data_IF_114180395554
#
_entry.id   IF_114180395554
#
_cell.length_a   1.000
_cell.length_b   1.000
_cell.length_c   1.000
_cell.angle_alpha   90.00
_cell.angle_beta   90.00
_cell.angle_gamma   90.00
#
_symmetry.space_group_name_H-M   'P 1'
#
loop_
_entity.id
_entity.type
_entity.pdbx_description
1 polymer ?
#
# COMPACT_ATOMS: atom_id res chain seq x y z
N UNK A 1 27.12 15.70 -22.65
CA UNK A 1 27.46 16.12 -21.14
C UNK A 1 25.76 16.94 -21.01
N UNK A 2 25.12 17.68 -21.13
CA UNK A 2 23.85 17.95 -20.45
C UNK A 2 22.51 16.79 -20.97
N UNK A 3 22.51 16.26 -22.35
CA UNK A 3 21.67 15.32 -22.50
C UNK A 3 21.80 13.68 -22.25
N UNK A 4 22.96 13.64 -21.01
CA UNK A 4 23.65 12.45 -20.15
C UNK A 4 23.05 12.87 -19.01
N UNK A 5 23.45 14.15 -19.03
CA UNK A 5 22.69 14.32 -17.39
C UNK A 5 21.66 14.07 -16.88
N UNK A 6 20.70 14.43 -17.95
CA UNK A 6 19.37 14.56 -17.71
C UNK A 6 19.04 12.80 -18.18
N UNK A 7 19.57 12.45 -18.87
CA UNK A 7 19.19 10.47 -18.76
C UNK A 7 19.64 10.15 -17.67
N UNK A 8 20.61 10.36 -16.77
CA UNK A 8 20.91 10.09 -15.68
C UNK A 8 19.75 10.18 -14.48
N UNK A 9 19.56 11.50 -14.61
CA UNK A 9 18.26 12.00 -13.65
C UNK A 9 17.36 11.14 -13.90
N UNK A 10 16.46 10.75 -15.03
CA UNK A 10 15.36 10.04 -15.13
C UNK A 10 15.52 8.93 -14.81
N UNK A 11 16.72 8.32 -14.72
CA UNK A 11 16.97 6.55 -14.87
C UNK A 11 16.88 6.68 -12.87
N UNK A 12 17.66 7.60 -12.05
CA UNK A 12 17.54 7.69 -10.63
C UNK A 12 16.12 8.06 -10.28
N UNK A 13 15.25 8.58 -11.15
CA UNK A 13 13.75 8.93 -10.78
C UNK A 13 13.20 7.51 -10.85
N UNK A 14 13.10 7.01 -11.42
CA UNK A 14 12.67 5.89 -11.82
C UNK A 14 12.80 4.67 -10.78
N UNK A 15 14.08 4.38 -10.84
CA UNK A 15 14.71 3.35 -9.35
C UNK A 15 14.38 4.05 -8.20
N UNK A 16 14.04 5.22 -7.85
CA UNK A 16 13.60 5.54 -6.35
C UNK A 16 12.06 5.36 -6.41
N UNK A 17 11.17 5.74 -7.57
CA UNK A 17 9.92 5.55 -7.34
C UNK A 17 9.66 4.11 -7.38
N UNK A 18 10.40 3.39 -8.13
CA UNK A 18 10.36 1.45 -7.72
C UNK A 18 10.38 1.32 -6.86
N UNK A 19 11.25 1.66 -6.13
CA UNK A 19 11.62 1.26 -4.51
C UNK A 19 10.45 1.50 -3.21
N UNK A 20 10.29 3.19 -3.75
CA UNK A 20 9.03 3.82 -3.25
C UNK A 20 7.60 2.98 -2.95
N UNK A 21 7.01 2.70 -4.67
CA UNK A 21 6.01 1.62 -4.88
C UNK A 21 6.34 0.33 -4.15
N UNK A 22 7.42 -0.27 -4.25
CA UNK A 22 7.58 -1.35 -3.58
C UNK A 22 7.72 -1.82 -1.99
N UNK A 23 7.78 -0.81 -1.39
CA UNK A 23 7.93 -0.50 -0.22
C UNK A 23 6.38 0.19 0.35
N UNK A 24 5.62 0.68 -0.62
CA UNK A 24 4.50 0.94 0.23
C UNK A 24 4.01 -0.04 -0.14
N UNK A 25 3.74 -1.41 -0.80
CA UNK A 25 2.76 -2.75 -1.02
C UNK A 25 3.29 -3.27 -0.31
N UNK A 26 4.76 -3.32 0.43
CA UNK A 26 5.04 -4.35 1.37
C UNK A 26 4.63 -4.31 3.08
N UNK A 27 4.64 -2.70 2.81
CA UNK A 27 4.60 -2.27 4.54
C UNK A 27 3.22 -2.51 4.32
N UNK A 28 2.23 -1.82 3.66
CA UNK A 28 0.63 -2.08 3.43
C UNK A 28 0.35 -3.51 3.65
N UNK A 29 0.71 -4.32 3.03
CA UNK A 29 0.58 -6.32 3.31
C UNK A 29 0.82 -6.34 4.47
N UNK A 30 1.64 -6.28 5.02
CA UNK A 30 2.21 -6.59 6.23
C UNK A 30 1.35 -5.70 7.45
N UNK A 31 1.36 -4.77 7.71
CA UNK A 31 0.54 -3.86 8.48
C UNK A 31 -0.90 -4.45 8.49
N UNK A 32 -1.48 -4.67 7.29
CA UNK A 32 -3.48 -5.00 7.33
C UNK A 32 -2.88 -6.92 7.77
N UNK A 33 -2.46 -7.72 7.24
CA UNK A 33 -1.95 -8.78 7.93
C UNK A 33 -2.08 -8.62 9.44
N UNK A 34 -1.54 -8.04 10.02
CA UNK A 34 -1.00 -7.64 11.63
C UNK A 34 -2.70 -7.48 12.29
N UNK A 35 -2.93 -6.30 11.28
CA UNK A 35 -4.66 -6.03 12.08
C UNK A 35 -5.51 -6.89 11.80
N UNK A 36 -5.18 -7.70 10.88
CA UNK A 36 -6.63 -8.85 10.81
C UNK A 36 -6.23 -9.84 11.81
N UNK A 37 -4.82 -9.99 12.10
CA UNK A 37 -4.94 -11.35 13.05
C UNK A 37 -4.65 -10.72 14.26
N UNK A 38 -5.15 -9.99 14.86
CA UNK A 38 -5.20 -9.02 16.01
C UNK A 38 -6.75 -9.03 16.55
N UNK A 39 -6.84 -10.19 17.44
CA UNK A 39 -8.19 -10.37 18.11
C UNK A 39 -8.88 -9.52 18.90
N UNK A 40 -7.88 -8.60 19.57
CA UNK A 40 -8.31 -7.64 20.24
C UNK A 40 -8.35 -6.36 19.30
N UNK A 41 -8.11 -6.24 18.01
CA UNK A 41 -7.93 -5.28 17.43
C UNK A 41 -8.85 -5.68 15.88
N UNK A 42 -8.42 -5.24 15.07
CA UNK A 42 -9.60 -5.28 13.49
C UNK A 42 -9.94 -6.53 13.31
N UNK A 43 -8.95 -7.84 13.40
CA UNK A 43 -9.46 -9.22 13.37
C UNK A 43 -10.71 -9.76 14.32
N UNK A 44 -10.79 -9.10 15.96
CA UNK A 44 -12.34 -9.44 16.61
C UNK A 44 -13.23 -8.65 15.83
N UNK A 45 -13.60 -7.62 15.37
CA UNK A 45 -14.30 -6.68 14.84
C UNK A 45 -15.15 -7.24 13.50
N UNK A 46 -14.42 -7.77 12.76
CA UNK A 46 -14.91 -8.42 11.23
C UNK A 46 -15.28 -9.92 11.82
N UNK A 47 -16.30 -10.24 10.39
CA UNK A 47 -16.67 -11.48 10.60
C UNK A 47 -15.95 -12.34 10.05
N UNK A 48 -15.68 -13.70 10.24
CA UNK A 48 -14.80 -14.50 9.56
C UNK A 48 -14.66 -14.51 8.07
N UNK A 49 -15.78 -13.95 7.28
CA UNK A 49 -15.94 -14.58 5.86
C UNK A 49 -14.75 -12.93 5.62
N UNK A 50 -15.63 -11.72 5.87
CA UNK A 50 -14.64 -10.79 5.40
C UNK A 50 -13.32 -10.80 6.21
N UNK A 51 -12.61 -11.73 7.60
CA UNK A 51 -11.39 -12.02 7.76
C UNK A 51 -10.58 -13.01 6.95
N UNK A 52 -11.02 -13.77 6.52
CA UNK A 52 -10.90 -14.69 5.09
C UNK A 52 -10.40 -13.94 3.96
N UNK A 53 -11.41 -12.97 3.46
CA UNK A 53 -10.75 -12.33 2.04
C UNK A 53 -10.04 -11.65 2.36
N UNK A 54 -10.05 -10.92 3.13
CA UNK A 54 -8.64 -10.01 3.55
C UNK A 54 -7.42 -11.11 3.62
N UNK A 55 -6.96 -12.11 4.73
CA UNK A 55 -5.91 -12.36 4.58
C UNK A 55 -5.63 -13.50 3.20
N UNK A 56 -6.54 -13.76 2.43
CA UNK A 56 -6.25 -14.26 0.91
C UNK A 56 -6.03 -12.99 0.31
N UNK A 57 -6.56 -11.95 0.45
CA UNK A 57 -5.85 -10.53 -0.49
C UNK A 57 -4.38 -9.97 -0.20
N UNK A 58 -3.80 -10.39 1.14
CA UNK A 58 -2.56 -10.49 1.47
C UNK A 58 -2.03 -11.25 1.29
N UNK A 59 -2.14 -12.28 1.26
CA UNK A 59 -2.03 -13.42 0.77
C UNK A 59 -1.30 -13.28 -0.64
N UNK A 60 -2.26 -13.08 -1.84
CA UNK A 60 -1.87 -13.04 -3.29
C UNK A 60 -1.14 -11.49 -3.38
N UNK A 61 -1.37 -10.51 -2.72
CA UNK A 61 -0.44 -9.71 -2.64
C UNK A 61 1.39 -9.55 -2.52
N UNK A 62 1.56 -10.59 -1.42
CA UNK A 62 2.75 -11.00 -0.93
C UNK A 62 3.57 -11.85 -1.73
N UNK A 63 2.60 -13.15 -2.60
CA UNK A 63 3.03 -13.88 -3.16
C UNK A 63 3.28 -13.34 -4.42
N UNK A 64 2.65 -12.29 -4.84
CA UNK A 64 3.08 -11.52 -6.50
C UNK A 64 4.47 -10.32 -5.81
N UNK A 65 4.32 -9.84 -5.06
CA UNK A 65 6.12 -9.67 -4.54
C UNK A 65 7.00 -10.10 -4.68
N UNK A 66 6.74 -11.90 -4.32
CA UNK A 66 7.87 -12.49 -3.69
C UNK A 66 8.42 -12.91 -5.82
N UNK A 67 7.04 -12.94 -5.91
CA UNK A 67 7.31 -13.46 -7.65
C UNK A 67 8.39 -11.67 -8.57
N UNK A 68 7.64 -11.00 -7.99
CA UNK A 68 7.98 -9.67 -9.42
C UNK A 68 8.83 -8.86 -8.24
N UNK A 69 9.07 -8.87 -7.39
CA UNK A 69 9.73 -7.64 -7.01
C UNK A 69 11.17 -7.22 -7.33
N UNK A 70 11.91 -8.04 -8.28
CA UNK A 70 12.96 -7.72 -8.87
C UNK A 70 12.75 -6.99 -10.54
N UNK A 71 11.62 -7.96 -11.15
CA UNK A 71 11.18 -6.75 -12.31
C UNK A 71 10.38 -5.80 -12.37
N UNK A 72 9.04 -5.98 -11.67
CA UNK A 72 8.16 -5.18 -11.91
C UNK A 72 8.88 -3.74 -11.83
N UNK A 73 7.91 -2.53 -12.41
CA UNK A 73 7.51 -1.01 -12.40
C UNK A 73 7.22 -0.31 -11.00
N UNK A 74 6.82 0.45 -11.20
CA UNK A 74 6.56 1.10 -9.99
C UNK A 74 5.08 1.44 -10.32
N UNK A 75 4.56 1.71 -11.43
CA UNK A 75 3.12 0.90 -11.64
C UNK A 75 2.48 0.18 -11.43
N UNK A 76 3.35 -1.32 -11.54
CA UNK A 76 2.90 -2.47 -11.62
C UNK A 76 3.04 -2.75 -9.73
N UNK A 77 3.66 -1.97 -8.81
CA UNK A 77 3.65 -2.69 -7.69
C UNK A 77 2.27 -1.26 -6.66
N UNK A 78 2.08 -0.40 -7.56
CA UNK A 78 1.29 0.69 -7.58
C UNK A 78 -0.11 0.08 -7.17
N UNK A 79 -0.55 -1.15 -8.53
CA UNK A 79 -1.84 -1.48 -9.13
C UNK A 79 -2.09 -2.59 -7.95
N UNK A 80 -0.89 -3.66 -7.45
CA UNK A 80 -1.09 -4.50 -6.68
C UNK A 80 -1.29 -3.66 -5.54
N UNK A 81 -1.14 -2.70 -5.18
CA UNK A 81 -1.36 -1.90 -3.78
C UNK A 81 -2.68 -1.52 -3.97
N UNK A 82 -3.77 -1.09 -4.85
CA UNK A 82 -4.95 -0.71 -5.33
C UNK A 82 -5.62 -1.83 -5.33
N UNK A 83 -5.61 -3.20 -5.40
CA UNK A 83 -5.77 -4.64 -5.87
C UNK A 83 -6.12 -4.61 -4.01
N UNK A 84 -5.29 -4.54 -3.13
CA UNK A 84 -5.55 -4.97 -2.04
C UNK A 84 -6.29 -3.96 -1.29
N UNK A 85 -6.27 -2.21 -1.67
CA UNK A 85 -7.02 -1.86 -1.49
C UNK A 85 -8.51 -1.91 -1.48
N UNK A 86 -8.88 -2.33 -2.45
CA UNK A 86 -10.15 -2.52 -3.62
C UNK A 86 -11.05 -3.20 -2.14
N UNK A 87 -9.90 -4.48 -1.64
CA UNK A 87 -10.67 -5.44 -0.80
C UNK A 87 -10.74 -4.87 0.61
N UNK A 88 -9.97 -4.10 1.01
CA UNK A 88 -9.98 -3.60 2.25
C UNK A 88 -11.02 -2.73 2.51
N UNK A 89 -10.70 -1.96 1.92
CA UNK A 89 -11.20 0.02 1.74
C UNK A 89 -12.87 -0.65 2.24
N UNK A 90 -13.75 -1.43 1.90
CA UNK A 90 -15.54 -2.09 1.86
C UNK A 90 -15.20 -2.79 3.26
N UNK A 91 -14.48 -3.63 3.71
CA UNK A 91 -14.73 -4.31 4.84
C UNK A 91 -14.11 -3.19 5.65
N UNK A 92 -12.69 -2.98 5.87
CA UNK A 92 -12.94 -1.43 7.12
C UNK A 92 -13.51 -0.35 7.03
N UNK A 93 -14.21 -0.05 6.16
CA UNK A 93 -15.17 1.00 5.86
C UNK A 93 -16.65 0.81 6.75
N UNK A 94 -17.27 -0.53 6.82
CA UNK A 94 -18.39 -0.71 7.12
C UNK A 94 -17.75 -0.54 9.07
N UNK A 95 -16.86 -0.98 9.34
CA UNK A 95 -17.03 -0.83 10.86
C UNK A 95 -16.62 0.76 11.42
N UNK A 96 -16.34 1.88 10.33
CA UNK A 96 -16.09 3.24 10.83
C UNK A 96 -17.62 3.98 10.40
N UNK A 97 -18.40 3.26 9.61
CA UNK A 97 -19.77 3.63 9.43
C UNK A 97 -20.73 3.42 10.24
N UNK A 98 -20.69 2.12 11.11
CA UNK A 98 -21.30 1.65 11.86
C UNK A 98 -20.68 2.37 13.07
N UNK A 99 -19.79 2.32 13.73
CA UNK A 99 -19.41 3.81 14.88
C UNK A 99 -17.59 4.53 14.71
N UNK A 100 -19.07 5.78 14.82
CA UNK A 100 -18.21 7.00 14.63
C UNK A 100 -17.17 7.34 15.74
N UNK A 101 -16.19 7.92 14.74
CA UNK A 101 -14.78 8.54 15.36
C UNK A 101 -13.90 7.29 16.33
N UNK A 102 -13.10 6.54 15.68
CA UNK A 102 -12.48 6.11 15.57
C UNK A 102 -10.85 5.35 14.90
N UNK A 103 -10.17 6.51 14.40
CA UNK A 103 -9.12 6.51 13.95
C UNK A 103 -8.55 4.99 13.30
N UNK A 104 -8.66 4.82 11.89
CA UNK A 104 -7.85 4.39 11.14
C UNK A 104 -6.56 5.44 10.98
N UNK A 105 -5.04 5.06 10.80
CA UNK A 105 -3.97 5.88 10.75
C UNK A 105 -4.80 6.15 9.18
N UNK A 106 -4.60 7.18 8.61
CA UNK A 106 -4.47 7.66 7.08
C UNK A 106 -3.30 7.21 6.61
N UNK A 107 -3.28 6.05 5.83
CA UNK A 107 -2.86 5.61 4.61
C UNK A 107 -2.93 5.84 3.43
N UNK A 108 -3.27 6.85 2.88
CA UNK A 108 -3.31 7.59 1.58
C UNK A 108 -3.52 9.19 2.03
N UNK A 109 -1.73 9.31 1.52
CA UNK A 109 -1.51 11.19 1.47
C UNK A 109 -0.50 11.48 2.29
N UNK A 110 0.77 11.00 2.73
CA UNK A 110 1.91 11.80 3.33
C UNK A 110 2.97 11.90 2.26
N UNK A 111 2.77 11.86 1.03
CA UNK A 111 3.85 12.98 0.24
C UNK A 111 2.86 13.51 -1.33
N UNK A 112 2.28 14.81 -0.38
CA UNK A 112 2.25 15.82 -1.29
C UNK A 112 3.83 16.08 -1.08
N UNK A 113 4.28 16.20 -2.57
CA UNK A 113 5.61 17.17 -2.74
C UNK A 113 5.02 18.52 -2.30
N UNK A 114 5.75 19.03 -0.91
CA UNK A 114 5.79 20.71 -0.38
C UNK A 114 6.58 21.24 -1.46
N UNK A 115 6.11 21.37 -2.65
CA UNK A 115 6.25 22.45 -3.50
C UNK A 115 6.75 24.03 -2.19
N UNK A 116 7.39 24.10 -2.02
CA UNK A 116 7.97 25.61 -1.49
C UNK A 116 9.06 25.93 -2.17
N UNK A 117 9.06 26.17 -3.49
CA UNK A 117 9.73 26.89 -4.21
C UNK A 117 9.90 28.51 -3.59
N UNK A 118 10.10 28.96 -2.50
CA UNK A 118 9.99 30.57 -2.60
C UNK A 118 11.26 30.69 -1.76
N UNK A 119 12.37 31.37 -2.22
CA UNK A 119 13.18 32.70 -2.18
C UNK A 119 14.23 31.70 -1.47
#
# INVERSE_FOLDING_TARGET
MVAEAEKYAEEDKATRERIEARNGLENYSFSLKNQVNDEDGLGGKIDEDDKEALLEAVKEAQDWLEENAQTADAEEFEEQKQKLSDVAYPITSKLYGAGGAGGMPDYGDEDEPSGHDEL
#
